data_IF_502746459857
#
_entry.id   IF_502746459857
#
_cell.length_a   1.000
_cell.length_b   1.000
_cell.length_c   1.000
_cell.angle_alpha   90.00
_cell.angle_beta   90.00
_cell.angle_gamma   90.00
#
_symmetry.space_group_name_H-M   'P 1'
#
loop_
_entity.id
_entity.type
_entity.pdbx_description
1 polymer ?
#
# COMPACT_ATOMS: atom_id res chain seq x y z
N UNK A 1 -40.54 9.56 -4.50
CA UNK A 1 -38.99 9.54 -4.44
C UNK A 1 -38.71 7.96 -3.57
N UNK A 2 -37.69 7.03 -4.40
CA UNK A 2 -37.64 5.92 -3.72
C UNK A 2 -36.15 6.17 -3.03
N UNK A 3 -36.11 5.79 -1.66
CA UNK A 3 -35.04 6.02 -0.63
C UNK A 3 -34.56 4.51 -0.49
N UNK A 4 -33.03 4.48 -1.21
CA UNK A 4 -32.59 3.34 -0.74
C UNK A 4 -32.20 2.07 0.64
N UNK A 5 -32.68 1.47 0.71
CA UNK A 5 -33.01 0.55 1.85
C UNK A 5 -31.52 -0.04 1.82
N UNK A 6 -30.67 0.46 3.14
CA UNK A 6 -29.15 0.46 3.23
C UNK A 6 -29.00 -0.78 4.71
N UNK A 7 -28.64 -1.76 4.38
CA UNK A 7 -28.82 -3.44 4.67
C UNK A 7 -27.84 -3.32 6.08
N UNK A 8 -27.97 -3.62 7.31
CA UNK A 8 -27.18 -3.22 8.20
C UNK A 8 -25.85 -4.52 8.20
N UNK A 9 -26.43 -5.37 7.76
CA UNK A 9 -25.56 -6.81 7.76
C UNK A 9 -23.93 -6.37 6.88
N UNK A 10 -24.29 -5.90 5.90
CA UNK A 10 -23.48 -5.69 5.21
C UNK A 10 -22.58 -4.70 5.53
N UNK A 11 -23.50 -3.61 5.71
CA UNK A 11 -22.19 -2.16 6.59
C UNK A 11 -21.12 -3.35 7.84
N UNK A 12 -21.99 -4.11 8.42
CA UNK A 12 -21.47 -4.55 9.91
C UNK A 12 -20.19 -5.58 9.33
N UNK A 13 -20.48 -6.21 7.80
CA UNK A 13 -19.48 -6.83 7.01
C UNK A 13 -18.30 -6.82 6.32
N UNK A 14 -18.62 -5.53 6.03
CA UNK A 14 -17.90 -4.56 5.22
C UNK A 14 -16.92 -3.55 6.45
N UNK A 15 -17.31 -3.69 7.48
CA UNK A 15 -16.90 -2.84 8.37
C UNK A 15 -15.52 -3.85 9.07
N UNK A 16 -16.67 -4.91 9.27
CA UNK A 16 -15.11 -6.09 9.77
C UNK A 16 -14.27 -6.86 8.98
N UNK A 17 -14.23 -7.06 7.55
CA UNK A 17 -13.27 -7.32 6.11
C UNK A 17 -12.43 -5.89 5.78
N UNK A 18 -13.00 -4.86 5.81
CA UNK A 18 -12.21 -3.23 5.41
C UNK A 18 -12.26 -2.53 6.35
N UNK A 19 -12.63 -2.90 7.66
CA UNK A 19 -12.48 -1.71 8.77
C UNK A 19 -11.30 -0.87 8.53
N UNK A 20 -10.36 -0.91 8.26
CA UNK A 20 -8.60 -0.68 7.73
C UNK A 20 -8.50 0.15 6.80
N UNK A 21 -9.63 -0.48 5.75
CA UNK A 21 -9.42 0.31 4.72
C UNK A 21 -10.12 1.14 4.47
N UNK A 22 -11.13 1.74 5.13
CA UNK A 22 -11.99 2.79 4.93
C UNK A 22 -13.35 2.59 4.02
N UNK A 23 -13.31 1.42 3.72
CA UNK A 23 -14.41 0.84 2.29
C UNK A 23 -16.43 1.20 3.43
N UNK A 24 -16.01 1.10 4.75
CA UNK A 24 -17.54 1.62 5.06
C UNK A 24 -17.85 2.59 5.41
N UNK A 25 -16.73 3.33 5.01
CA UNK A 25 -16.87 5.11 5.35
C UNK A 25 -17.43 6.23 3.96
N UNK A 26 -16.80 5.07 2.57
CA UNK A 26 -17.75 5.66 1.91
C UNK A 26 -19.11 4.91 1.48
N UNK A 27 -19.48 3.59 1.76
CA UNK A 27 -20.89 3.45 1.68
C UNK A 27 -21.86 4.24 2.76
N UNK A 28 -21.60 4.56 4.22
CA UNK A 28 -22.36 5.66 4.83
C UNK A 28 -22.24 6.98 4.09
N UNK A 29 -21.13 7.50 3.86
CA UNK A 29 -20.97 9.36 3.98
C UNK A 29 -20.94 9.43 1.82
N UNK A 30 -20.80 8.47 1.15
CA UNK A 30 -21.29 8.66 -0.42
C UNK A 30 -20.08 9.58 -0.50
N UNK A 31 -19.62 9.99 -2.10
CA UNK A 31 -18.50 11.00 -2.34
C UNK A 31 -17.61 11.61 -2.06
N UNK A 32 -18.73 12.42 -0.79
CA UNK A 32 -18.76 13.44 -0.29
C UNK A 32 -17.48 13.84 0.89
N UNK A 33 -16.98 12.91 1.03
CA UNK A 33 -16.25 12.42 2.61
C UNK A 33 -15.21 12.92 2.17
N UNK A 34 -14.47 13.96 2.19
CA UNK A 34 -13.53 14.36 2.38
C UNK A 34 -11.83 13.57 2.81
N UNK A 35 -12.23 13.55 4.27
CA UNK A 35 -11.02 12.28 5.00
C UNK A 35 -11.38 11.13 4.65
N UNK A 36 -12.15 10.17 4.30
CA UNK A 36 -12.28 9.09 3.63
C UNK A 36 -11.06 9.07 2.21
N UNK A 37 -11.13 9.83 1.38
CA UNK A 37 -10.36 10.36 0.22
C UNK A 37 -8.59 10.74 1.09
N UNK A 38 -8.54 11.17 2.25
CA UNK A 38 -7.21 11.07 2.68
C UNK A 38 -6.87 9.95 3.04
N UNK A 39 -7.91 9.11 3.82
CA UNK A 39 -6.75 8.16 4.26
C UNK A 39 -6.87 7.23 2.78
N UNK A 40 -7.43 6.96 1.84
CA UNK A 40 -7.16 5.84 0.56
C UNK A 40 -5.79 6.31 -0.25
N UNK A 41 -5.56 8.07 -0.09
CA UNK A 41 -4.17 8.28 -0.50
C UNK A 41 -3.03 7.90 0.41
N UNK A 42 -3.27 8.53 1.57
CA UNK A 42 -2.00 8.63 2.33
C UNK A 42 -1.76 6.68 2.76
N UNK A 43 -2.49 6.41 2.98
CA UNK A 43 -2.22 4.13 2.96
C UNK A 43 -0.81 3.84 1.75
N UNK A 44 -1.52 4.42 0.41
CA UNK A 44 -0.51 3.75 -0.47
C UNK A 44 0.76 4.46 -0.37
N UNK A 45 0.73 5.88 -0.71
CA UNK A 45 2.14 6.69 -0.58
C UNK A 45 2.76 6.48 0.40
N UNK A 46 2.44 5.96 1.66
CA UNK A 46 3.22 5.56 3.08
C UNK A 46 3.84 3.95 2.47
N UNK A 47 2.82 3.06 1.72
CA UNK A 47 3.58 2.11 1.53
C UNK A 47 4.65 2.12 0.57
N UNK A 48 4.26 2.80 -0.48
CA UNK A 48 5.23 3.06 -1.77
C UNK A 48 6.74 4.02 -0.74
N UNK A 49 6.51 4.72 0.14
CA UNK A 49 7.90 5.28 0.72
C UNK A 49 8.30 4.41 1.73
N UNK A 50 7.74 3.37 2.24
CA UNK A 50 8.38 1.82 2.85
C UNK A 50 9.54 1.05 2.13
N UNK A 51 8.23 0.67 0.92
CA UNK A 51 9.13 0.19 -0.73
C UNK A 51 10.60 0.58 -0.97
N UNK A 52 10.34 2.39 -1.21
CA UNK A 52 11.31 3.01 -1.92
C UNK A 52 12.40 2.67 -0.62
N UNK A 53 12.41 2.81 0.61
CA UNK A 53 12.95 3.37 1.82
C UNK A 53 14.05 1.15 1.49
N UNK A 54 13.37 0.70 1.62
CA UNK A 54 13.33 -0.56 1.78
C UNK A 54 14.53 -1.29 0.62
N UNK A 55 14.12 -0.93 -0.41
CA UNK A 55 15.20 -0.71 -1.82
C UNK A 55 16.41 -0.12 -1.49
N UNK A 56 16.27 1.31 -0.84
CA UNK A 56 17.32 2.13 -0.71
C UNK A 56 18.37 1.00 0.28
N UNK A 57 17.33 0.90 1.30
CA UNK A 57 18.56 0.17 2.31
C UNK A 57 18.89 -0.94 1.65
N UNK A 58 18.18 -1.70 1.16
CA UNK A 58 18.49 -3.22 0.77
C UNK A 58 19.90 -3.16 -0.65
N UNK A 59 19.76 -2.20 -1.49
CA UNK A 59 20.72 -1.76 -2.35
C UNK A 59 22.02 -1.31 -1.75
N UNK A 60 22.07 -0.28 -1.06
CA UNK A 60 23.10 0.37 -0.18
C UNK A 60 24.42 -1.03 -0.08
N UNK A 61 25.29 -0.54 -0.80
CA UNK A 61 26.22 -1.42 -0.04
C UNK A 61 27.03 -1.31 1.35
N UNK A 62 27.06 -2.61 1.58
CA UNK A 62 27.29 -3.01 3.11
C UNK A 62 28.82 -1.88 3.52
N UNK A 63 29.39 -1.78 2.81
CA UNK A 63 30.90 -0.61 3.46
C UNK A 63 30.44 0.59 3.17
N UNK A 64 29.73 1.14 2.40
CA UNK A 64 28.65 2.58 2.67
C UNK A 64 28.09 2.07 3.89
N UNK A 65 27.25 1.48 4.12
CA UNK A 65 25.96 1.14 5.16
C UNK A 65 26.94 1.05 6.56
N UNK A 66 28.04 0.72 6.72
CA UNK A 66 29.01 0.29 7.96
C UNK A 66 29.45 1.75 7.97
N UNK A 67 30.15 2.45 6.97
CA UNK A 67 30.72 3.52 7.14
C UNK A 67 29.79 5.12 7.84
N UNK A 68 28.53 4.34 7.74
CA UNK A 68 27.17 5.54 7.82
C UNK A 68 27.12 5.07 9.03
N UNK A 69 26.09 4.10 9.51
CA UNK A 69 25.61 3.54 10.47
C UNK A 69 26.23 2.77 11.80
N UNK A 70 27.52 2.30 10.78
CA UNK A 70 28.07 1.03 12.36
C UNK A 70 29.91 1.64 12.60
N UNK A 71 30.10 3.18 12.50
CA UNK A 71 31.25 3.64 11.89
C UNK A 71 32.45 3.50 13.37
N UNK A 72 31.71 2.70 14.32
CA UNK A 72 31.99 2.32 15.94
C UNK A 72 32.38 0.84 15.65
N UNK A 73 31.43 -0.22 15.14
CA UNK A 73 31.16 -0.99 15.67
C UNK A 73 32.70 -2.31 14.84
N UNK A 74 33.24 -3.10 15.30
CA UNK A 74 34.18 -4.17 14.70
C UNK A 74 33.47 -5.43 13.86
N UNK A 75 32.33 -4.97 14.18
CA UNK A 75 31.73 -5.98 12.76
C UNK A 75 31.42 -5.64 11.69
N UNK A 76 31.91 -6.27 10.42
CA UNK A 76 31.40 -5.91 9.00
C UNK A 76 30.13 -6.42 8.89
N UNK A 77 29.16 -5.72 8.19
CA UNK A 77 27.99 -6.14 7.75
C UNK A 77 28.12 -7.14 6.18
N UNK A 78 27.45 -8.60 6.30
CA UNK A 78 27.34 -9.14 5.01
C UNK A 78 26.02 -9.46 4.97
N UNK A 79 25.47 -8.74 3.62
CA UNK A 79 24.30 -8.84 3.29
C UNK A 79 23.96 -9.75 2.50
N UNK A 80 24.17 -10.81 2.95
CA UNK A 80 24.16 -12.77 2.17
C UNK A 80 22.80 -12.21 1.33
N UNK A 81 22.64 -13.37 0.29
CA UNK A 81 21.34 -13.67 -0.30
C UNK A 81 19.73 -13.17 0.19
N UNK A 82 19.58 -13.29 1.38
CA UNK A 82 18.37 -12.80 2.56
C UNK A 82 18.01 -11.75 1.97
N UNK A 83 19.00 -10.60 2.03
CA UNK A 83 18.85 -9.62 1.63
C UNK A 83 18.05 -9.06 -0.04
N UNK A 84 18.76 -9.67 -0.87
CA UNK A 84 18.09 -9.90 -2.25
C UNK A 84 17.15 -10.61 -2.58
N UNK A 85 16.35 -11.51 -1.79
CA UNK A 85 15.18 -12.18 -2.37
C UNK A 85 14.56 -10.65 -1.21
N UNK A 86 14.77 -10.53 -0.04
CA UNK A 86 13.44 -9.72 0.32
C UNK A 86 13.48 -8.31 -0.88
N UNK A 87 14.60 -7.77 -1.80
CA UNK A 87 14.67 -6.54 -2.36
C UNK A 87 13.83 -7.19 -3.43
N UNK A 88 14.32 -8.20 -4.19
CA UNK A 88 13.14 -9.15 -5.25
C UNK A 88 11.66 -9.15 -4.89
N UNK A 89 11.44 -9.38 -3.48
CA UNK A 89 9.71 -9.69 -3.29
C UNK A 89 9.47 -8.39 -2.99
N UNK A 90 9.78 -7.46 -2.48
CA UNK A 90 9.96 -6.09 -2.32
C UNK A 90 9.59 -5.21 -3.71
N UNK A 91 9.94 -5.25 -4.64
CA UNK A 91 10.30 -4.66 -5.61
C UNK A 91 9.05 -5.29 -6.57
N UNK A 92 8.93 -6.22 -6.44
CA UNK A 92 7.77 -7.65 -7.11
C UNK A 92 6.23 -7.37 -6.78
N UNK A 93 6.28 -7.51 -5.49
CA UNK A 93 4.86 -7.17 -4.62
C UNK A 93 4.57 -5.40 -4.46
N UNK A 94 5.45 -4.38 -4.69
CA UNK A 94 5.38 -2.71 -5.26
C UNK A 94 5.06 -2.86 -6.68
N UNK A 95 5.82 -3.43 -7.01
CA UNK A 95 5.19 -3.02 -8.57
C UNK A 95 4.08 -4.09 -8.96
N UNK A 96 3.54 -5.14 -8.88
CA UNK A 96 2.16 -5.40 -9.02
C UNK A 96 1.14 -5.10 -8.29
N UNK A 97 1.37 -4.10 -7.14
CA UNK A 97 -0.08 -3.38 -6.52
C UNK A 97 -0.09 -2.10 -7.10
N UNK A 98 1.28 -1.82 -7.66
CA UNK A 98 1.04 -0.54 -8.26
C UNK A 98 0.36 -0.84 -9.75
N UNK A 99 0.42 -1.81 -10.52
CA UNK A 99 0.31 -1.88 -11.86
C UNK A 99 -1.46 -2.94 -11.42
N UNK A 100 -1.71 -3.28 -10.72
CA UNK A 100 -2.98 -3.46 -10.23
C UNK A 100 -4.07 -2.30 -9.54
N UNK A 101 -3.50 -1.27 -9.11
CA UNK A 101 -4.07 -0.14 -8.49
C UNK A 101 -4.17 1.27 -9.89
N UNK A 102 -3.50 1.12 -10.86
CA UNK A 102 -3.23 1.66 -11.69
C UNK A 102 -4.64 1.30 -13.06
N UNK A 103 -4.72 0.00 -13.54
CA UNK A 103 -4.99 -0.75 -13.88
C UNK A 103 -6.53 -0.55 -13.56
N UNK A 104 -7.25 -0.97 -12.14
CA UNK A 104 -8.21 -0.43 -11.31
C UNK A 104 -8.79 0.76 -11.29
N UNK A 105 -7.88 1.73 -11.86
CA UNK A 105 -8.65 3.20 -11.70
C UNK A 105 -8.30 3.48 -13.02
N UNK A 106 -7.68 3.19 -14.10
CA UNK A 106 -8.77 3.19 -15.54
C UNK A 106 -9.58 2.55 -15.82
N UNK A 107 -10.12 1.15 -15.68
CA UNK A 107 -11.03 0.51 -15.87
C UNK A 107 -12.06 1.00 -14.84
N UNK A 108 -12.32 1.94 -13.56
CA UNK A 108 -13.34 2.65 -13.07
C UNK A 108 -13.54 4.08 -13.41
N UNK A 109 -12.65 4.26 -14.28
CA UNK A 109 -12.52 5.93 -15.13
C UNK A 109 -13.39 5.97 -16.62
N UNK A 110 -13.04 4.70 -17.28
CA UNK A 110 -13.49 4.32 -18.73
C UNK A 110 -14.25 3.25 -18.77
N UNK A 111 -14.58 2.75 -18.08
CA UNK A 111 -15.36 1.32 -18.38
C UNK A 111 -16.65 1.80 -17.44
N UNK A 112 -16.40 2.72 -15.91
CA UNK A 112 -17.16 2.55 -14.95
C UNK A 112 -17.15 1.23 -14.15
N UNK A 113 -15.97 0.13 -14.19
CA UNK A 113 -15.82 -0.72 -13.39
C UNK A 113 -16.62 -2.68 -14.09
N UNK A 114 -16.39 -2.52 -15.44
CA UNK A 114 -17.35 -3.46 -16.17
C UNK A 114 -16.08 -4.83 -15.78
N UNK A 115 -14.60 -4.57 -15.28
CA UNK A 115 -13.68 -5.32 -15.03
C UNK A 115 -13.28 -6.11 -13.94
N UNK A 116 -14.34 -6.07 -12.82
CA UNK A 116 -14.02 -6.08 -11.26
C UNK A 116 -13.27 -5.26 -10.76
#
# INVERSE_FOLDING_TARGET
MIVPHKNKTLATLLAALLGSFGAHRFYLYGKKDRRAWLYVLLCPLSAFAGFIAALVIGLTPDDRWDALHNPASDRKSDSGWTVILIVIATFGIGTTLLIAAIARTFDLLYTGGAYG
#
